data_IF_004024816232
#
_entry.id   IF_004024816232
#
_cell.length_a   1.000
_cell.length_b   1.000
_cell.length_c   1.000
_cell.angle_alpha   90.00
_cell.angle_beta   90.00
_cell.angle_gamma   90.00
#
_symmetry.space_group_name_H-M   'P 1'
#
loop_
_entity.id
_entity.type
_entity.pdbx_description
1 polymer ?
#
# COMPACT_ATOMS: atom_id res chain seq x y z
N UNK A 1 6.68 2.64 41.74
CA UNK A 1 7.41 2.13 40.16
C UNK A 1 6.80 2.38 38.99
N UNK A 2 6.67 4.02 38.38
CA UNK A 2 6.25 4.67 37.26
C UNK A 2 7.31 4.28 36.38
N UNK A 3 6.57 3.79 35.26
CA UNK A 3 7.13 3.42 33.47
C UNK A 3 7.13 4.17 32.96
N UNK A 4 7.84 5.16 32.83
CA UNK A 4 7.74 6.40 31.50
C UNK A 4 7.87 5.68 30.29
N UNK A 5 6.32 5.89 29.47
CA UNK A 5 6.22 5.19 28.27
C UNK A 5 7.09 6.71 27.00
N UNK A 6 8.25 6.71 26.70
CA UNK A 6 8.73 7.41 25.57
C UNK A 6 8.11 6.62 24.34
N UNK A 7 7.40 7.72 23.68
CA UNK A 7 6.98 7.40 22.12
C UNK A 7 8.01 7.48 21.19
N UNK A 8 8.26 6.66 20.92
CA UNK A 8 9.65 6.75 19.81
C UNK A 8 8.38 7.40 18.36
N UNK A 9 9.13 8.57 17.79
CA UNK A 9 8.30 9.02 16.68
C UNK A 9 9.70 8.84 15.52
N UNK A 10 8.69 8.46 14.57
CA UNK A 10 9.56 8.31 12.87
C UNK A 10 8.71 9.13 12.15
N UNK A 11 9.28 9.88 11.67
CA UNK A 11 8.37 10.64 10.25
C UNK A 11 9.48 9.90 9.01
N UNK A 12 8.62 9.88 7.94
CA UNK A 12 9.07 9.69 6.71
C UNK A 12 8.95 10.44 5.61
N UNK A 13 9.25 11.81 4.83
CA UNK A 13 8.77 12.40 3.95
C UNK A 13 8.40 11.23 2.54
N UNK A 14 7.03 11.40 1.68
CA UNK A 14 7.53 10.72 0.48
C UNK A 14 6.99 11.58 -0.47
N UNK A 15 7.71 11.84 -1.36
CA UNK A 15 7.78 12.89 -2.50
C UNK A 15 7.01 11.64 -3.70
N UNK A 16 5.52 11.04 -3.33
CA UNK A 16 5.17 10.59 -3.85
C UNK A 16 3.49 10.94 -4.40
N UNK A 17 3.28 11.34 -5.25
CA UNK A 17 2.28 11.81 -5.85
C UNK A 17 1.39 12.53 -4.86
N UNK A 18 -0.12 12.35 -4.99
CA UNK A 18 -1.32 11.98 -4.11
C UNK A 18 -1.61 11.32 -3.43
N UNK A 19 -1.43 10.91 -1.86
CA UNK A 19 -1.96 9.91 -1.59
C UNK A 19 -3.24 9.29 -1.13
N UNK A 20 -3.97 8.14 -1.67
CA UNK A 20 -5.09 7.93 -1.40
C UNK A 20 -5.10 6.84 -0.55
N UNK A 21 -4.57 6.23 -0.02
CA UNK A 21 -4.70 5.24 1.26
C UNK A 21 -2.98 4.67 1.57
N UNK A 22 -2.82 5.00 3.09
CA UNK A 22 -1.82 4.48 3.91
C UNK A 22 -1.91 3.41 4.98
N UNK A 23 -1.38 2.41 4.91
CA UNK A 23 -1.10 1.27 5.96
C UNK A 23 0.28 0.95 6.84
N UNK A 24 1.15 0.77 7.35
CA UNK A 24 1.85 0.22 7.97
C UNK A 24 1.23 -1.53 8.63
N UNK A 25 2.59 -2.10 8.80
CA UNK A 25 2.69 -3.19 9.40
C UNK A 25 2.34 -3.44 10.69
N UNK A 26 2.30 -4.57 11.37
CA UNK A 26 2.26 -4.83 12.83
C UNK A 26 3.36 -4.26 13.48
N UNK A 27 4.40 -4.45 12.93
CA UNK A 27 5.80 -3.91 13.38
C UNK A 27 6.44 -2.65 13.33
N UNK A 28 5.30 -1.95 12.32
CA UNK A 28 5.41 -0.48 12.11
C UNK A 28 7.10 -0.30 11.31
N UNK A 29 7.87 -1.56 10.95
CA UNK A 29 8.79 -1.70 10.11
C UNK A 29 8.54 -1.14 8.47
N UNK A 30 7.33 -1.39 8.14
CA UNK A 30 6.91 -0.97 6.37
C UNK A 30 5.94 -0.50 6.70
N UNK A 31 6.13 0.73 5.95
CA UNK A 31 4.93 1.56 5.45
C UNK A 31 4.52 0.83 4.09
N UNK A 32 3.37 1.06 3.52
CA UNK A 32 3.00 1.50 1.99
C UNK A 32 2.36 2.56 2.09
N UNK A 33 2.41 3.38 0.48
CA UNK A 33 1.74 4.10 0.31
C UNK A 33 0.88 4.36 -1.38
N UNK A 34 -0.42 4.39 -1.21
CA UNK A 34 -1.12 3.96 -2.48
C UNK A 34 -1.36 5.30 -2.66
N UNK A 35 -1.09 6.20 -4.60
CA UNK A 35 -1.65 7.05 -4.78
C UNK A 35 -2.60 7.31 -5.66
N UNK A 36 -2.94 8.44 -6.35
CA UNK A 36 -3.92 9.03 -7.27
C UNK A 36 -3.28 8.37 -8.74
N UNK A 37 -2.06 8.69 -8.75
CA UNK A 37 -1.94 7.96 -10.08
C UNK A 37 -1.81 6.36 -10.19
N UNK A 38 -2.43 5.53 -9.10
CA UNK A 38 -2.66 4.60 -9.38
C UNK A 38 -1.27 3.55 -8.93
N UNK A 39 -0.12 4.53 -8.52
CA UNK A 39 0.92 3.33 -7.94
C UNK A 39 0.96 3.06 -6.40
N UNK A 40 1.57 1.81 -6.19
CA UNK A 40 1.60 1.85 -4.87
C UNK A 40 3.15 1.27 -4.59
N UNK A 41 3.52 2.38 -3.20
CA UNK A 41 4.99 1.98 -2.82
C UNK A 41 5.05 1.58 -1.40
N UNK A 42 6.05 0.78 -1.28
CA UNK A 42 6.54 0.25 0.13
C UNK A 42 7.22 0.62 0.91
N UNK A 43 7.91 1.17 1.77
CA UNK A 43 8.56 1.82 2.09
C UNK A 43 9.38 1.69 3.26
N UNK A 44 10.49 1.57 4.06
CA UNK A 44 10.80 1.11 4.93
C UNK A 44 10.56 2.34 6.09
N UNK A 45 10.68 2.45 7.03
CA UNK A 45 10.58 3.12 8.51
C UNK A 45 11.89 3.15 9.32
N UNK A 46 12.27 2.25 9.13
CA UNK A 46 13.78 2.13 10.25
C UNK A 46 14.91 2.95 8.97
N UNK A 47 14.48 3.23 7.73
CA UNK A 47 15.32 3.56 6.94
C UNK A 47 14.74 4.90 5.67
N UNK A 48 14.27 5.79 6.62
CA UNK A 48 13.14 6.93 6.11
C UNK A 48 13.95 7.29 4.74
N UNK A 49 15.35 7.59 4.49
CA UNK A 49 16.53 8.25 3.59
C UNK A 49 16.47 7.56 2.11
N UNK A 50 15.59 5.68 2.49
CA UNK A 50 15.98 5.09 1.54
C UNK A 50 15.37 5.02 1.19
N UNK A 51 15.09 4.77 -1.23
CA UNK A 51 14.11 4.71 -1.64
C UNK A 51 12.69 3.13 -1.16
N UNK A 52 12.06 3.50 -1.71
CA UNK A 52 10.67 2.32 -1.81
C UNK A 52 11.63 0.85 -1.97
N UNK A 53 11.09 0.12 -1.41
CA UNK A 53 11.86 -1.18 -1.50
C UNK A 53 11.16 -1.83 -2.24
N UNK A 54 9.63 -1.63 -3.07
CA UNK A 54 9.01 -1.96 -3.74
C UNK A 54 8.16 -0.91 -4.19
N UNK A 55 7.83 -1.13 -5.45
CA UNK A 55 6.75 0.09 -6.30
C UNK A 55 6.07 -1.21 -7.28
N UNK A 56 4.89 -0.59 -7.64
CA UNK A 56 4.16 -1.35 -8.71
C UNK A 56 3.19 -0.25 -9.68
N UNK A 57 2.89 -0.07 -10.38
CA UNK A 57 1.68 -0.06 -11.22
C UNK A 57 0.86 -0.48 -11.09
N UNK A 58 -0.61 0.02 -10.78
CA UNK A 58 -1.36 -1.41 -10.77
C UNK A 58 -2.74 -0.72 -11.60
N UNK A 59 -2.97 0.36 -11.76
CA UNK A 59 -3.77 1.45 -12.37
C UNK A 59 -3.26 2.48 -13.44
N UNK A 60 -3.81 2.63 -14.68
CA UNK A 60 -3.07 3.54 -15.17
C UNK A 60 -4.38 5.13 -15.48
N UNK A 61 -4.27 6.11 -15.20
CA UNK A 61 -5.30 7.21 -15.05
C UNK A 61 -6.54 6.44 -13.89
N UNK A 62 -6.29 6.29 -12.77
CA UNK A 62 -7.21 6.53 -11.51
C UNK A 62 -8.38 7.33 -11.67
N UNK A 63 -10.24 6.74 -12.42
CA UNK A 63 -11.14 7.75 -11.96
C UNK A 63 -11.61 7.39 -10.39
N UNK A 64 -11.52 6.20 -10.24
CA UNK A 64 -12.18 6.01 -8.77
C UNK A 64 -11.68 4.76 -8.10
N UNK A 65 -11.17 5.20 -6.74
CA UNK A 65 -11.17 4.51 -5.62
C UNK A 65 -11.81 3.75 -4.50
N UNK A 66 -11.93 2.41 -4.11
CA UNK A 66 -12.53 2.56 -3.05
C UNK A 66 -11.68 1.46 -2.21
N UNK A 67 -11.95 1.15 -0.96
CA UNK A 67 -11.16 0.25 0.18
C UNK A 67 -12.43 -0.26 0.94
N UNK A 68 -12.32 -1.75 1.12
CA UNK A 68 -13.38 -3.00 1.88
C UNK A 68 -13.31 -2.56 3.38
N UNK A 69 -13.71 -2.89 4.20
CA UNK A 69 -13.61 -2.85 5.60
C UNK A 69 -12.06 -2.85 6.06
N UNK A 70 -11.27 -2.00 7.10
CA UNK A 70 -9.52 -2.39 7.40
C UNK A 70 -9.63 -3.69 7.61
N UNK A 71 -10.25 -4.97 8.15
CA UNK A 71 -9.85 -6.38 8.31
C UNK A 71 -9.86 -7.12 7.09
N UNK A 72 -10.65 -6.82 6.09
CA UNK A 72 -10.48 -7.23 5.02
C UNK A 72 -9.22 -7.06 3.75
N UNK A 73 -8.60 -6.21 4.32
CA UNK A 73 -7.51 -5.20 3.16
C UNK A 73 -7.78 -5.39 2.01
N UNK A 74 -8.72 -5.24 1.34
CA UNK A 74 -8.79 -5.17 -0.38
C UNK A 74 -9.43 -3.93 -0.60
N UNK A 75 -8.55 -3.28 -1.08
CA UNK A 75 -8.56 -2.30 -2.04
C UNK A 75 -8.75 -2.49 -3.57
N UNK A 76 -9.61 -0.92 -4.14
CA UNK A 76 -10.14 -1.06 -5.53
C UNK A 76 -9.42 0.44 -6.10
N UNK A 77 -9.38 0.11 -7.51
CA UNK A 77 -9.32 1.23 -8.24
C UNK A 77 -9.97 1.18 -9.82
N UNK A 78 -10.45 2.07 -10.20
CA UNK A 78 -11.21 1.90 -11.54
C UNK A 78 -10.43 2.77 -12.89
N UNK A 79 -10.08 2.65 -13.74
CA UNK A 79 -9.37 3.76 -14.50
C UNK A 79 -9.87 3.91 -15.48
N UNK A 80 -9.58 4.81 -16.36
CA UNK A 80 -10.67 5.96 -17.62
C UNK A 80 -11.20 4.76 -18.32
N UNK A 81 -10.62 3.78 -18.52
CA UNK A 81 -10.97 2.56 -19.72
C UNK A 81 -12.26 1.56 -18.99
N UNK A 82 -12.51 2.16 -18.13
CA UNK A 82 -13.21 1.82 -16.71
C UNK A 82 -13.05 -0.32 -16.48
N UNK A 83 -12.11 -0.17 -16.56
CA UNK A 83 -11.80 -1.83 -15.89
C UNK A 83 -10.75 -1.76 -14.22
N UNK A 84 -11.55 -2.78 -14.09
CA UNK A 84 -11.74 -2.68 -12.63
C UNK A 84 -10.14 -3.64 -11.78
N UNK A 85 -9.34 -2.50 -11.44
CA UNK A 85 -8.29 -3.28 -10.10
C UNK A 85 -8.57 -3.54 -9.04
N UNK A 86 -8.88 -4.78 -8.33
CA UNK A 86 -9.15 -5.05 -7.04
C UNK A 86 -7.72 -5.99 -6.51
N UNK A 87 -7.23 -5.82 -5.28
CA UNK A 87 -5.76 -6.14 -4.95
C UNK A 87 -5.75 -5.75 -3.54
N UNK A 88 -5.08 -6.76 -3.01
CA UNK A 88 -4.78 -6.83 -1.46
C UNK A 88 -3.38 -6.83 -1.20
N UNK A 89 -2.60 -5.32 -0.49
CA UNK A 89 -1.05 -5.44 -0.19
C UNK A 89 -1.15 -5.83 0.65
N UNK A 90 0.12 -6.87 0.94
CA UNK A 90 0.69 -7.97 1.93
C UNK A 90 2.02 -7.41 1.99
N UNK A 91 2.32 -7.06 3.51
CA UNK A 91 4.00 -6.75 3.68
C UNK A 91 4.53 -7.74 3.79
N UNK A 92 4.18 -8.78 3.74
CA UNK A 92 4.97 -10.14 4.08
C UNK A 92 6.17 -10.33 5.44
N UNK A 93 5.54 -11.26 6.45
CA UNK A 93 6.19 -11.25 7.58
C UNK A 93 7.32 -11.15 7.91
N UNK A 94 8.58 -9.77 8.32
CA UNK A 94 9.79 -10.21 8.23
C UNK A 94 10.63 -10.83 9.82
N UNK A 95 9.69 -12.44 9.76
CA UNK A 95 10.53 -13.43 10.52
C UNK A 95 11.54 -13.87 10.17
N UNK A 96 12.85 -12.61 10.56
CA UNK A 96 14.29 -13.10 10.42
C UNK A 96 14.51 -14.53 9.62
N UNK A 97 15.60 -13.92 8.48
CA UNK A 97 16.02 -15.17 8.29
C UNK A 97 15.51 -15.92 7.14
N UNK A 98 14.16 -15.68 6.41
CA UNK A 98 13.29 -15.60 5.50
C UNK A 98 12.46 -15.01 4.88
N UNK A 99 12.74 -13.82 4.33
CA UNK A 99 12.33 -12.27 3.99
C UNK A 99 11.51 -12.46 2.55
N UNK A 100 10.55 -12.60 2.61
CA UNK A 100 10.23 -12.11 0.99
C UNK A 100 9.62 -10.93 1.06
N UNK A 101 9.99 -10.24 -0.54
CA UNK A 101 9.67 -8.97 -0.52
C UNK A 101 8.06 -8.36 -0.44
N UNK A 102 7.39 -7.38 0.00
CA UNK A 102 5.89 -7.02 -0.19
C UNK A 102 5.87 -7.44 -1.10
N UNK A 103 4.80 -7.61 -1.14
CA UNK A 103 3.64 -7.77 -2.32
C UNK A 103 2.05 -7.88 -2.65
N UNK A 104 2.04 -7.41 -3.70
CA UNK A 104 0.09 -6.92 -4.26
C UNK A 104 -0.59 -8.32 -4.49
N UNK A 105 -1.57 -8.36 -3.98
CA UNK A 105 -2.44 -9.73 -4.55
C UNK A 105 -3.30 -9.28 -5.11
N UNK A 106 -3.44 -9.62 -6.75
CA UNK A 106 -4.69 -9.06 -7.11
C UNK A 106 -5.31 -10.37 -7.61
N UNK A 107 -6.66 -9.62 -7.34
CA UNK A 107 -7.58 -10.32 -7.31
C UNK A 107 -8.07 -10.34 -9.56
N UNK A 108 -7.71 -11.81 -9.68
CA UNK A 108 -8.03 -11.97 -10.98
C UNK A 108 -9.67 -12.02 -11.38
N UNK A 109 -9.86 -11.28 -11.88
CA UNK A 109 -11.75 -11.33 -12.22
C UNK A 109 -11.52 -10.37 -13.61
N UNK A 110 -12.45 -10.95 -14.39
CA UNK A 110 -13.13 -10.51 -15.58
C UNK A 110 -13.88 -9.80 -15.35
N UNK A 111 -14.14 -8.71 -14.44
CA UNK A 111 -14.63 -7.29 -14.24
C UNK A 111 -14.56 -6.55 -14.86
N UNK A 112 -15.10 -6.03 -16.24
CA UNK A 112 -15.27 -5.14 -16.65
C UNK A 112 -16.63 -4.06 -16.37
N UNK A 113 -16.33 -2.97 -16.25
CA UNK A 113 -17.69 -1.98 -15.70
C UNK A 113 -17.43 -0.80 -17.43
N UNK A 114 -16.76 -0.71 -18.30
CA UNK A 114 -17.18 -0.35 -19.68
C UNK A 114 -18.65 -0.48 -19.52
N UNK A 115 -19.42 0.76 -19.56
CA UNK A 115 -20.77 0.93 -20.35
C UNK A 115 -21.05 1.02 -22.18
N UNK A 116 -21.15 0.09 -22.28
CA UNK A 116 -21.64 0.35 -24.27
C UNK A 116 -22.80 0.84 -24.12
#
# INVERSE_FOLDING_TARGET
SDAEIKPNHATRTTQVGMPLAISVDDYSQLAFVLTQSGEIQYLSMDAPDKPAIYTQQLATNPVSFSQSAPGLGWYGLVDDQGLAHIFKPEFNATLRENTRPPEVVALSTDMNLTLT
#
